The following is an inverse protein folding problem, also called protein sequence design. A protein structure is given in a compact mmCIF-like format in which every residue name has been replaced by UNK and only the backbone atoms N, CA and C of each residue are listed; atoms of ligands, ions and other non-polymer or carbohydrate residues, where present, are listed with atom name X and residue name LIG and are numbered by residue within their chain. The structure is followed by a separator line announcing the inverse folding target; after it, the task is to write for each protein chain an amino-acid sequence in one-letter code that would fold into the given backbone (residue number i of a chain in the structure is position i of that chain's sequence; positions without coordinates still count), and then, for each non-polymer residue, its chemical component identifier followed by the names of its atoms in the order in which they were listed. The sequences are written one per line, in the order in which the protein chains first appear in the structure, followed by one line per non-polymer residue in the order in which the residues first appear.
data_IF_158056339355
#
_entry.id   IF_158056339355
#
_cell.length_a   1.000
_cell.length_b   1.000
_cell.length_c   1.000
_cell.angle_alpha   90.00
_cell.angle_beta   90.00
_cell.angle_gamma   90.00
#
_symmetry.space_group_name_H-M   'P 1'
#
loop_
_entity.id
_entity.type
_entity.pdbx_description
1 polymer ?
#
# COMPACT_ATOMS: atom_id res chain seq x y z
N UNK A 1 19.81 14.62 10.84
CA UNK A 1 18.94 15.11 10.75
C UNK A 1 18.06 13.81 9.76
N UNK A 2 16.80 13.67 10.58
CA UNK A 2 15.51 12.95 9.97
C UNK A 2 14.71 13.50 8.76
N UNK A 3 15.16 13.49 7.41
CA UNK A 3 14.51 13.43 6.32
C UNK A 3 12.83 12.83 6.03
N UNK A 4 11.88 13.84 6.38
CA UNK A 4 10.85 13.09 5.89
C UNK A 4 10.41 13.50 4.20
N UNK A 5 9.85 12.63 3.59
CA UNK A 5 9.53 12.84 2.28
C UNK A 5 7.86 12.08 2.34
N UNK A 6 7.28 13.55 0.99
CA UNK A 6 5.84 13.40 0.59
C UNK A 6 6.68 12.48 -1.06
N UNK A 7 6.09 11.40 -1.20
CA UNK A 7 5.91 10.74 -2.33
C UNK A 7 4.67 11.06 -3.22
N UNK A 8 4.70 11.42 -4.27
CA UNK A 8 3.47 11.67 -4.98
C UNK A 8 3.67 10.39 -5.74
N UNK A 9 2.13 9.70 -6.32
CA UNK A 9 2.36 8.70 -7.18
C UNK A 9 1.22 9.02 -8.02
N UNK A 10 0.63 8.29 -9.35
CA UNK A 10 -0.57 7.77 -9.53
C UNK A 10 -1.25 7.08 -9.51
N UNK A 11 -2.46 7.22 -8.91
CA UNK A 11 -3.56 6.01 -8.75
C UNK A 11 -4.13 5.29 -9.70
N UNK A 12 -3.43 4.27 -10.24
CA UNK A 12 -3.52 3.00 -11.02
C UNK A 12 -5.15 2.49 -10.73
N UNK A 13 -5.95 2.74 -12.35
CA UNK A 13 -7.34 2.45 -12.30
C UNK A 13 -7.30 0.70 -11.65
N UNK A 14 -7.99 0.17 -10.62
CA UNK A 14 -8.29 -1.04 -10.17
C UNK A 14 -9.78 -1.73 -10.98
N UNK A 15 -9.39 -2.55 -11.92
CA UNK A 15 -10.73 -3.35 -12.51
C UNK A 15 -11.06 -4.85 -11.59
N UNK A 16 -12.12 -4.01 -11.08
CA UNK A 16 -12.76 -5.03 -10.52
C UNK A 16 -14.35 -5.77 -11.46
N UNK A 17 -14.43 -7.46 -10.91
CA UNK A 17 -15.31 -8.07 -12.08
C UNK A 17 -16.49 -8.35 -10.29
N UNK A 18 -17.39 -7.35 -10.44
CA UNK A 18 -18.26 -7.16 -9.73
C UNK A 18 -19.30 -8.83 -10.20
N UNK A 19 -20.38 -9.35 -9.38
CA UNK A 19 -20.95 -10.46 -9.16
C UNK A 19 -22.44 -9.90 -9.09
N UNK A 20 -23.34 -11.08 -9.01
CA UNK A 20 -24.63 -10.39 -8.71
C UNK A 20 -24.96 -11.26 -7.25
N UNK A 21 -23.58 -12.22 -6.89
CA UNK A 21 -23.75 -12.59 -5.41
C UNK A 21 -23.96 -12.09 -4.25
N UNK A 22 -24.66 -11.88 -3.48
CA UNK A 22 -25.03 -11.02 -2.23
C UNK A 22 -24.72 -11.80 -1.32
N UNK A 23 -24.25 -11.07 -0.62
CA UNK A 23 -24.15 -11.91 1.24
C UNK A 23 -24.37 -10.49 2.48
N UNK A 24 -25.08 -10.92 3.56
CA UNK A 24 -25.52 -10.24 4.76
C UNK A 24 -24.43 -10.07 5.15
N UNK A 25 -23.78 -8.87 5.60
CA UNK A 25 -22.56 -8.94 6.81
C UNK A 25 -22.73 -7.59 8.13
N UNK A 26 -23.07 -8.39 9.36
CA UNK A 26 -23.86 -7.33 9.73
C UNK A 26 -25.03 -7.17 9.42
N UNK A 27 -25.45 -5.34 9.41
CA UNK A 27 -26.43 -5.12 8.96
C UNK A 27 -26.67 -4.71 7.41
N UNK A 28 -25.29 -4.44 6.71
CA UNK A 28 -25.04 -4.51 5.25
C UNK A 28 -25.28 -5.04 4.02
N UNK A 29 -26.36 -5.36 3.38
CA UNK A 29 -26.01 -5.58 2.33
C UNK A 29 -24.67 -5.80 1.07
N UNK A 30 -24.61 -6.60 1.00
CA UNK A 30 -22.59 -6.57 0.34
C UNK A 30 -22.78 -7.26 -0.74
N UNK A 31 -22.17 -6.92 -1.63
CA UNK A 31 -21.88 -7.60 -3.60
C UNK A 31 -21.11 -8.05 -3.34
N UNK A 32 -20.21 -9.16 -3.91
CA UNK A 32 -19.30 -9.65 -4.34
C UNK A 32 -18.47 -8.84 -5.30
N UNK A 33 -17.29 -8.82 -5.20
CA UNK A 33 -15.96 -8.36 -6.32
C UNK A 33 -14.93 -9.54 -6.23
N UNK A 34 -14.52 -9.67 -7.59
CA UNK A 34 -13.07 -9.87 -8.13
C UNK A 34 -12.17 -9.76 -8.41
N UNK A 35 -10.74 -9.71 -8.09
CA UNK A 35 -9.90 -9.15 -8.83
C UNK A 35 -8.33 -9.91 -8.82
N UNK A 36 -7.86 -10.23 -9.70
CA UNK A 36 -6.50 -10.44 -9.53
C UNK A 36 -5.93 -9.07 -9.42
N UNK A 37 -4.87 -9.06 -8.37
CA UNK A 37 -3.74 -7.75 -8.08
C UNK A 37 -2.38 -8.44 -7.64
N UNK A 38 -1.48 -8.22 -8.07
CA UNK A 38 -0.15 -8.50 -7.52
C UNK A 38 0.62 -10.13 -7.76
N UNK A 39 -0.25 -10.52 -8.63
CA UNK A 39 -0.39 -12.35 -8.81
C UNK A 39 -1.28 -13.14 -7.24
N UNK A 40 -1.87 -12.51 -6.95
CA UNK A 40 -3.11 -12.88 -5.96
C UNK A 40 -4.21 -12.59 -6.74
N UNK A 41 -5.38 -13.91 -6.69
CA UNK A 41 -6.62 -13.20 -6.99
C UNK A 41 -7.39 -12.87 -5.34
N UNK A 42 -7.96 -11.84 -5.57
CA UNK A 42 -8.64 -11.09 -4.16
C UNK A 42 -10.63 -11.26 -4.34
N UNK A 43 -11.06 -11.66 -3.48
CA UNK A 43 -12.55 -11.75 -3.11
C UNK A 43 -12.58 -10.83 -2.25
N UNK A 44 -13.69 -9.87 -2.43
CA UNK A 44 -14.13 -8.93 -1.51
C UNK A 44 -15.70 -8.68 -1.24
N UNK A 45 -16.44 -8.37 -0.53
CA UNK A 45 -17.56 -8.38 -0.22
C UNK A 45 -17.68 -6.61 0.15
N UNK A 46 -18.25 -5.90 -0.04
CA UNK A 46 -18.15 -5.05 -0.25
C UNK A 46 -19.86 -4.27 -0.30
N UNK A 47 -20.16 -3.26 0.87
CA UNK A 47 -21.67 -2.16 0.74
C UNK A 47 -21.22 -0.82 0.08
N UNK A 48 -22.91 -0.65 -0.56
CA UNK A 48 -22.61 0.38 -1.44
C UNK A 48 -23.52 1.17 -0.90
N UNK A 49 -24.50 1.15 0.87
CA UNK A 49 -24.92 1.70 1.54
C UNK A 49 -23.63 2.63 2.62
N UNK A 50 -22.68 2.37 2.13
CA UNK A 50 -21.20 3.57 2.80
C UNK A 50 -20.11 3.99 1.46
N UNK A 51 -20.80 4.93 0.74
CA UNK A 51 -20.04 5.42 -0.55
C UNK A 51 -18.57 5.48 0.03
N UNK A 52 -17.81 4.39 0.06
CA UNK A 52 -16.47 4.83 0.59
C UNK A 52 -15.17 4.20 -1.01
N UNK A 53 -14.96 4.72 -1.46
CA UNK A 53 -13.78 4.26 -2.50
C UNK A 53 -12.56 3.80 -2.45
N UNK A 54 -12.32 3.89 -1.01
CA UNK A 54 -10.96 3.11 -0.14
C UNK A 54 -11.35 1.55 0.07
N UNK A 55 -9.96 1.05 0.18
CA UNK A 55 -10.10 -0.05 0.50
C UNK A 55 -9.15 -0.32 1.04
N UNK A 56 -8.41 -1.70 2.10
CA UNK A 56 -7.46 -2.07 2.96
C UNK A 56 -6.21 -2.79 1.70
N UNK A 57 -5.15 -2.63 2.00
CA UNK A 57 -3.90 -3.28 1.20
C UNK A 57 -3.58 -2.55 -0.09
N UNK A 58 -4.11 -1.45 -0.29
CA UNK A 58 -4.23 -1.11 -1.76
C UNK A 58 -5.27 -1.51 -2.67
N UNK A 59 -6.30 -2.59 -1.94
CA UNK A 59 -7.50 -2.66 -2.91
C UNK A 59 -8.78 -2.15 -2.82
N UNK A 60 -8.45 -0.28 -3.87
CA UNK A 60 -9.62 0.78 -3.97
C UNK A 60 -10.31 0.65 -5.11
N UNK A 61 -11.08 1.36 -5.38
CA UNK A 61 -11.96 1.34 -6.62
C UNK A 61 -13.69 0.14 -6.56
N UNK A 62 -13.70 -0.07 -5.55
CA UNK A 62 -15.08 -0.69 -5.65
C UNK A 62 -16.15 0.92 -5.22
N UNK A 63 -17.08 0.82 -5.58
CA UNK A 63 -18.35 2.03 -4.90
C UNK A 63 -18.85 1.85 -3.99
N UNK A 64 -17.87 1.36 -2.64
CA UNK A 64 -18.57 0.98 -1.24
C UNK A 64 -16.95 0.34 -0.62
N UNK A 65 -17.68 0.61 0.32
CA UNK A 65 -17.14 0.03 1.59
C UNK A 65 -16.26 -1.27 1.35
N UNK A 66 -15.37 -1.74 1.55
CA UNK A 66 -14.97 -2.88 1.16
C UNK A 66 -15.36 -3.89 3.31
N UNK A 67 -16.18 -4.78 3.33
CA UNK A 67 -16.36 -5.22 5.03
C UNK A 67 -15.46 -6.40 4.86
N UNK A 68 -15.14 -7.29 3.83
CA UNK A 68 -14.54 -8.66 3.94
C UNK A 68 -13.47 -8.47 3.23
N UNK A 69 -12.22 -9.11 2.68
CA UNK A 69 -11.53 -9.14 2.40
C UNK A 69 -10.31 -10.57 1.92
N UNK A 70 -10.44 -11.32 1.38
CA UNK A 70 -9.66 -12.61 1.82
C UNK A 70 -9.02 -12.64 0.07
N UNK A 71 -7.54 -13.09 -0.19
CA UNK A 71 -6.96 -14.09 -1.00
C UNK A 71 -7.95 -15.75 -1.04
N UNK A 72 -7.93 -15.66 -2.58
CA UNK A 72 -8.40 -17.08 -3.25
C UNK A 72 -7.91 -18.41 -2.09
N UNK A 73 -6.98 -18.25 -1.59
CA UNK A 73 -6.37 -19.38 -0.60
C UNK A 73 -6.66 -19.11 0.86
N UNK A 74 -7.15 -17.63 1.16
CA UNK A 74 -7.61 -17.18 2.82
C UNK A 74 -6.24 -17.62 3.51
N UNK A 75 -5.10 -17.54 2.57
CA UNK A 75 -3.62 -16.82 3.57
C UNK A 75 -3.59 -15.29 3.68
N UNK A 76 -4.56 -14.31 3.71
CA UNK A 76 -4.84 -13.34 4.14
C UNK A 76 -6.28 -13.22 4.03
N UNK A 77 -7.26 -12.83 5.20
CA UNK A 77 -8.38 -12.18 5.25
C UNK A 77 -8.27 -11.28 6.30
N UNK A 78 -9.47 -10.08 5.69
CA UNK A 78 -9.93 -9.03 6.74
C UNK A 78 -11.17 -9.05 6.43
N UNK A 79 -11.56 -8.74 8.15
CA UNK A 79 -12.78 -8.46 7.69
C UNK A 79 -13.48 -7.36 8.90
N UNK A 80 -14.42 -6.17 8.47
CA UNK A 80 -14.55 -5.27 9.39
C UNK A 80 -15.38 -5.48 10.85
N UNK A 81 -14.88 -5.52 11.75
CA UNK A 81 -15.47 -5.44 12.82
C UNK A 81 -16.76 -4.56 13.60
N UNK A 82 -16.23 -3.91 13.57
CA UNK A 82 -16.86 -2.38 14.07
C UNK A 82 -16.76 -1.20 12.68
N UNK A 83 -18.42 -0.45 12.87
CA UNK A 83 -18.22 0.70 12.33
C UNK A 83 -18.95 1.56 12.77
N UNK A 84 -18.28 2.54 12.94
CA UNK A 84 -18.70 3.61 13.97
C UNK A 84 -18.33 5.11 13.17
N UNK A 85 -18.97 6.31 13.60
CA UNK A 85 -18.62 7.47 12.91
C UNK A 85 -18.10 8.18 14.01
N UNK A 86 -16.93 8.44 14.75
CA UNK A 86 -16.83 9.11 15.43
C UNK A 86 -16.12 10.85 14.70
N UNK A 87 -16.37 11.51 15.25
CA UNK A 87 -15.79 13.06 14.86
C UNK A 87 -15.13 13.54 16.34
N UNK A 88 -13.98 12.93 15.61
CA UNK A 88 -12.92 13.30 16.78
C UNK A 88 -12.01 14.58 15.93
N UNK A 89 -11.55 15.40 16.67
CA UNK A 89 -10.46 16.62 16.28
C UNK A 89 -9.07 16.18 16.05
N UNK A 90 -9.25 15.28 14.88
CA UNK A 90 -7.69 14.78 14.55
C UNK A 90 -6.74 15.45 14.13
N UNK A 91 -5.84 16.43 15.28
CA UNK A 91 -4.79 16.79 15.13
C UNK A 91 -3.64 15.91 14.44
N UNK A 92 -3.52 16.94 13.25
CA UNK A 92 -2.76 16.15 11.78
C UNK A 92 -1.31 16.74 12.25
N UNK A 93 -0.69 16.37 12.71
CA UNK A 93 0.78 16.92 13.03
C UNK A 93 1.20 17.98 11.89
N UNK A 94 2.23 19.01 12.08
CA UNK A 94 2.45 19.43 10.68
C UNK A 94 3.64 19.35 10.54
N UNK A 95 4.27 18.38 9.45
CA UNK A 95 5.47 18.02 9.25
C UNK A 95 5.83 18.17 8.01
N UNK A 96 7.21 18.89 8.18
CA UNK A 96 7.66 19.44 7.32
C UNK A 96 8.73 18.84 6.20
N UNK A 97 7.63 18.37 4.95
CA UNK A 97 8.13 16.82 4.33
C UNK A 97 8.80 17.63 2.91
N UNK A 98 9.71 17.35 2.17
CA UNK A 98 10.13 17.51 1.13
C UNK A 98 9.27 16.35 0.02
N UNK A 99 8.53 17.11 -0.83
CA UNK A 99 7.89 16.44 -1.97
C UNK A 99 8.25 16.26 -2.99
N UNK A 100 8.17 14.65 -3.43
CA UNK A 100 8.88 14.28 -4.98
C UNK A 100 8.53 13.27 -5.06
N UNK A 101 8.77 13.21 -6.52
CA UNK A 101 8.26 11.38 -7.13
C UNK A 101 8.89 10.62 -6.52
N UNK A 102 8.13 9.32 -6.94
CA UNK A 102 8.39 7.98 -6.75
C UNK A 102 9.91 8.03 -7.40
N UNK A 103 10.30 8.26 -8.32
CA UNK A 103 11.03 8.41 -9.62
C UNK A 103 12.63 8.73 -8.68
N UNK A 104 12.28 9.90 -8.47
CA UNK A 104 13.05 11.01 -7.85
C UNK A 104 13.34 10.70 -6.39
N UNK A 105 12.99 9.86 -5.59
CA UNK A 105 12.66 9.53 -4.06
C UNK A 105 13.88 7.64 -4.51
N UNK A 106 13.50 7.17 -5.35
CA UNK A 106 14.45 5.81 -5.90
C UNK A 106 16.06 6.79 -6.09
N UNK A 107 16.03 7.54 -6.90
CA UNK A 107 17.38 7.97 -7.26
C UNK A 107 18.10 9.01 -6.30
N UNK A 108 17.24 9.74 -5.67
CA UNK A 108 18.14 9.98 -4.28
C UNK A 108 18.42 8.75 -3.21
N UNK A 109 17.95 8.01 -2.83
CA UNK A 109 17.82 6.77 -2.27
C UNK A 109 18.96 6.51 -2.85
N UNK A 110 19.70 5.73 -3.96
CA UNK A 110 20.56 5.45 -4.87
C UNK A 110 22.14 5.85 -4.36
N UNK A 111 21.81 7.48 -4.66
CA UNK A 111 22.95 8.13 -4.66
C UNK A 111 23.29 8.58 -3.39
N UNK A 112 22.84 8.29 -1.76
CA UNK A 112 23.00 8.26 -0.53
C UNK A 112 23.30 6.75 -0.59
N UNK A 113 23.68 5.47 -1.25
CA UNK A 113 23.96 4.49 -1.19
C UNK A 113 25.64 4.45 -1.67
N UNK A 114 25.29 5.10 -2.84
CA UNK A 114 26.77 4.98 -3.51
C UNK A 114 27.53 6.07 -2.45
N UNK A 115 27.38 7.11 -1.88
CA UNK A 115 28.04 7.95 -0.95
C UNK A 115 28.61 7.34 0.26
N UNK A 116 27.50 6.41 0.95
CA UNK A 116 28.10 5.42 1.89
C UNK A 116 29.04 4.51 1.44
N UNK A 117 28.77 4.09 0.14
CA UNK A 117 29.84 2.88 -0.39
C UNK A 117 31.16 3.70 -0.22
N UNK A 118 31.46 5.03 -1.35
CA UNK A 118 32.13 5.83 -0.99
C UNK A 118 32.74 5.95 0.27
N UNK A 119 32.35 6.09 1.09
CA UNK A 119 32.66 6.51 2.53
C UNK A 119 33.68 5.54 2.95
N UNK A 120 32.64 4.50 3.16
CA UNK A 120 33.21 3.09 3.73
C UNK A 120 34.59 2.54 2.88
N UNK A 121 34.54 2.74 1.64
CA UNK A 121 36.03 2.61 0.48
C UNK A 121 37.17 3.17 0.73
N UNK A 122 37.04 4.32 0.98
CA UNK A 122 37.95 5.41 1.33
C UNK A 122 38.23 4.90 3.19
N UNK A 123 37.76 4.73 3.75
CA UNK A 123 38.14 4.99 5.52
C UNK A 123 38.66 3.11 5.68
N UNK A 124 38.49 2.59 4.75
CA UNK A 124 39.29 0.77 4.96
C UNK A 124 40.66 0.58 4.14
N UNK A 125 40.91 1.24 2.97
CA UNK A 125 42.06 1.39 2.70
C UNK A 125 41.71 -0.23 1.05
N UNK A 126 43.22 0.23 -0.16
CA UNK A 126 43.25 -0.43 -0.79
C UNK A 126 42.94 -2.28 -0.57
N UNK A 127 41.89 -2.81 -1.48
CA UNK A 127 41.73 -4.38 -0.83
C UNK A 127 40.53 -4.81 -0.22
N UNK A 128 40.08 -3.95 0.20
CA UNK A 128 38.42 -4.00 0.44
C UNK A 128 37.44 -4.14 -0.21
N UNK A 129 36.83 -4.86 -1.23
CA UNK A 129 35.66 -4.62 -1.80
C UNK A 129 34.54 -5.08 -1.06
N UNK A 130 34.04 -3.74 -0.78
CA UNK A 130 32.35 -3.31 -0.37
C UNK A 130 31.45 -4.15 -1.59
N UNK A 131 30.64 -5.05 -1.54
CA UNK A 131 29.28 -5.37 -2.15
C UNK A 131 28.34 -5.01 -1.36
N UNK A 132 27.34 -4.04 -2.25
CA UNK A 132 26.43 -3.99 -1.83
C UNK A 132 24.99 -5.15 -2.17
N UNK A 133 24.36 -5.88 -1.56
CA UNK A 133 22.88 -6.20 -1.70
C UNK A 133 21.98 -5.83 -1.49
N UNK A 134 21.04 -5.42 -2.59
CA UNK A 134 19.28 -4.98 -1.97
C UNK A 134 19.25 -6.26 -1.79
N UNK A 135 18.42 -6.91 -1.08
CA UNK A 135 17.43 -7.33 -0.48
C UNK A 135 15.74 -6.82 -1.09
N UNK A 136 15.74 -7.01 -2.37
CA UNK A 136 13.95 -6.40 -2.26
C UNK A 136 12.85 -7.58 -1.71
N UNK A 137 12.33 -6.89 -0.84
CA UNK A 137 11.05 -7.56 0.26
C UNK A 137 10.08 -7.92 -0.94
N UNK A 138 9.74 -8.80 -1.22
CA UNK A 138 8.14 -8.93 -2.17
C UNK A 138 7.21 -8.21 -1.28
N UNK A 139 7.18 -7.09 -0.80
CA UNK A 139 6.01 -6.37 -0.10
C UNK A 139 5.24 -6.17 -1.04
N UNK A 140 3.83 -5.95 -0.63
CA UNK A 140 2.69 -6.03 -1.13
C UNK A 140 2.88 -4.50 -1.60
N UNK A 141 3.93 -3.54 -1.38
CA UNK A 141 4.03 -2.42 -1.54
C UNK A 141 4.86 -1.93 -2.61
N UNK A 142 5.65 -2.73 -3.05
CA UNK A 142 7.12 -2.94 -4.14
C UNK A 142 7.17 -3.21 -5.08
N UNK A 143 5.84 -3.89 -6.19
CA UNK A 143 5.63 -4.80 -7.14
C UNK A 143 4.70 -3.17 -7.76
N UNK A 144 5.40 -2.58 -8.61
CA UNK A 144 4.75 -1.75 -9.17
C UNK A 144 4.14 -2.21 -10.68
#
# INVERSE_FOLDING_TARGET
DVNFYQIIDSIKSLKWKITDETKLIQKYQSLKATRNFKGREYIAWFTTEIPSYFGPLKLHGLPGLILELSDSKNEVTLIAKKISYEYENIFIPHLTYKTISRKEYNKEIKNEIEKITQNISSKYGRGIKVKTSSISSKSLENEE
#
